data_IF_407433499377
#
_entry.id   IF_407433499377
#
_cell.length_a   1.000
_cell.length_b   1.000
_cell.length_c   1.000
_cell.angle_alpha   90.00
_cell.angle_beta   90.00
_cell.angle_gamma   90.00
#
_symmetry.space_group_name_H-M   'P 1'
#
loop_
_entity.id
_entity.type
_entity.pdbx_description
1 polymer ?
#
# COMPACT_ATOMS: atom_id res chain seq x y z
N UNK A 1 8.67 13.07 33.78
CA UNK A 1 7.34 12.70 32.66
C UNK A 1 7.10 11.49 32.82
N UNK A 2 6.24 11.05 33.58
CA UNK A 2 5.75 9.73 33.89
C UNK A 2 5.65 9.07 32.74
N UNK A 3 6.36 7.58 32.75
CA UNK A 3 5.75 6.76 31.55
C UNK A 3 4.54 6.02 32.00
N UNK A 4 3.58 6.02 31.17
CA UNK A 4 2.48 5.93 31.33
C UNK A 4 1.83 4.11 31.06
N UNK A 5 1.50 3.71 31.74
CA UNK A 5 0.78 1.88 31.59
C UNK A 5 0.58 2.11 30.01
N UNK A 6 0.73 0.59 29.59
CA UNK A 6 0.42 0.63 28.39
C UNK A 6 -1.17 -0.09 28.06
N UNK A 7 -1.42 -0.14 29.24
CA UNK A 7 -2.91 -0.50 29.72
C UNK A 7 -3.61 0.55 29.69
N UNK A 8 -3.20 1.41 30.08
CA UNK A 8 -3.93 2.77 30.43
C UNK A 8 -3.98 3.58 29.37
N UNK A 9 -3.16 3.47 28.33
CA UNK A 9 -3.15 4.03 27.05
C UNK A 9 -4.51 3.28 25.54
N UNK A 10 -4.33 1.84 25.81
CA UNK A 10 -5.38 1.04 25.44
C UNK A 10 -6.69 1.42 25.88
N UNK A 11 -7.10 1.58 27.15
CA UNK A 11 -8.22 2.19 27.85
C UNK A 11 -8.64 2.85 27.53
N UNK A 12 -8.09 4.05 27.55
CA UNK A 12 -8.21 5.33 26.66
C UNK A 12 -8.82 5.48 25.39
N UNK A 13 -7.91 4.79 24.40
CA UNK A 13 -7.96 4.45 23.30
C UNK A 13 -9.52 3.73 23.00
N UNK A 14 -9.80 2.28 23.67
CA UNK A 14 -11.01 1.61 23.61
C UNK A 14 -12.41 3.26 23.73
N UNK A 15 -11.93 3.54 25.12
CA UNK A 15 -13.16 4.82 25.22
C UNK A 15 -13.05 6.06 24.59
N UNK A 16 -12.31 6.10 23.74
CA UNK A 16 -12.21 7.12 22.71
C UNK A 16 -13.06 6.84 21.52
N UNK A 17 -12.45 5.43 21.00
CA UNK A 17 -13.57 4.53 19.68
C UNK A 17 -14.26 4.37 19.95
N UNK A 18 -15.43 4.56 21.27
CA UNK A 18 -16.61 3.79 21.77
C UNK A 18 -17.62 5.27 21.15
N UNK A 19 -16.36 6.66 21.45
CA UNK A 19 -17.27 7.81 21.01
C UNK A 19 -17.25 8.73 19.62
N UNK A 20 -15.92 7.96 19.16
CA UNK A 20 -15.60 8.32 17.73
C UNK A 20 -16.29 8.23 16.72
N UNK A 21 -16.94 9.66 15.95
CA UNK A 21 -18.42 9.21 14.71
C UNK A 21 -17.89 9.58 13.64
N UNK A 22 -16.23 9.66 13.56
CA UNK A 22 -15.76 9.97 12.41
C UNK A 22 -14.04 10.23 12.09
N UNK A 23 -13.34 10.10 11.29
CA UNK A 23 -11.58 10.21 11.11
C UNK A 23 -11.20 10.70 11.89
N UNK A 24 -11.35 12.45 11.62
CA UNK A 24 -10.62 13.03 12.87
C UNK A 24 -10.94 13.10 14.52
N UNK A 25 -12.00 12.64 15.03
CA UNK A 25 -12.16 12.17 16.33
C UNK A 25 -11.58 10.33 16.62
N UNK A 26 -11.36 9.84 15.19
CA UNK A 26 -10.70 8.49 15.75
C UNK A 26 -8.76 8.73 15.16
N UNK A 27 -8.45 10.04 15.43
CA UNK A 27 -6.77 10.10 15.21
C UNK A 27 -6.93 10.33 16.79
N UNK A 28 -7.23 10.70 17.64
CA UNK A 28 -6.89 10.25 19.32
C UNK A 28 -6.61 8.93 19.53
N UNK A 29 -7.75 7.80 18.85
CA UNK A 29 -7.18 6.21 18.85
C UNK A 29 -5.98 5.94 18.73
N UNK A 30 -6.15 6.11 17.04
CA UNK A 30 -4.41 6.02 16.40
C UNK A 30 -2.87 6.56 17.50
N UNK A 31 -3.34 7.97 18.14
CA UNK A 31 -2.13 8.22 18.82
C UNK A 31 -2.05 7.47 19.92
N UNK A 32 -3.28 7.49 20.56
CA UNK A 32 -2.51 6.57 21.84
C UNK A 32 -2.55 4.91 21.73
N UNK A 33 -2.89 4.36 20.33
CA UNK A 33 -2.53 2.94 19.89
C UNK A 33 -0.90 2.93 19.43
N UNK A 34 -0.46 4.08 18.90
CA UNK A 34 0.88 4.25 18.23
C UNK A 34 1.83 3.98 19.73
N UNK A 35 1.57 4.98 20.66
CA UNK A 35 1.95 5.04 22.29
C UNK A 35 2.01 3.46 22.81
N UNK A 36 0.97 2.53 22.26
CA UNK A 36 1.18 1.32 22.99
C UNK A 36 1.74 0.62 21.76
N UNK A 37 1.82 0.63 21.14
CA UNK A 37 2.73 -0.36 20.21
C UNK A 37 3.88 -0.01 20.11
N UNK A 38 4.60 1.08 20.44
CA UNK A 38 5.90 1.18 20.69
C UNK A 38 6.72 -0.25 21.38
N UNK A 39 5.87 -0.35 22.32
CA UNK A 39 6.06 -1.57 23.43
C UNK A 39 6.31 -3.13 22.96
N UNK A 40 5.84 -3.01 22.29
CA UNK A 40 6.40 -4.21 21.38
C UNK A 40 5.15 -5.53 22.18
N UNK A 41 6.34 -6.79 22.79
CA UNK A 41 5.55 -7.44 23.33
C UNK A 41 4.57 -7.02 24.59
N UNK A 42 4.05 -6.17 25.35
CA UNK A 42 3.15 -6.12 26.15
C UNK A 42 1.93 -5.90 25.23
N UNK A 43 2.04 -4.71 24.14
CA UNK A 43 0.75 -4.52 23.09
C UNK A 43 0.79 -5.59 22.59
N UNK A 44 1.39 -6.85 21.72
CA UNK A 44 0.97 -7.43 21.30
C UNK A 44 0.02 -8.57 22.18
N UNK A 45 0.60 -8.96 23.56
CA UNK A 45 -0.56 -9.67 24.52
C UNK A 45 -1.80 -8.66 24.80
N UNK A 46 -1.91 -7.49 24.61
CA UNK A 46 -3.26 -7.14 24.68
C UNK A 46 -4.10 -7.62 23.73
N UNK A 47 -3.53 -7.19 22.61
CA UNK A 47 -4.06 -6.80 21.35
C UNK A 47 -4.57 -8.29 20.99
N UNK A 48 -3.68 -9.54 21.65
CA UNK A 48 -4.49 -10.83 21.01
C UNK A 48 -5.85 -11.10 22.19
N UNK A 49 -5.60 -10.73 23.49
CA UNK A 49 -6.59 -10.88 24.27
C UNK A 49 -7.79 -9.78 23.87
N UNK A 50 -7.60 -9.00 23.23
CA UNK A 50 -8.58 -8.23 22.90
C UNK A 50 -10.05 -8.61 21.55
N UNK A 51 -9.00 -9.40 20.83
CA UNK A 51 -9.91 -10.24 19.68
C UNK A 51 -10.71 -11.30 20.15
N UNK A 52 -10.59 -11.45 21.75
CA UNK A 52 -11.91 -12.74 21.77
C UNK A 52 -12.77 -11.74 23.13
N UNK A 53 -12.94 -10.45 22.61
CA UNK A 53 -13.69 -9.64 23.60
C UNK A 53 -14.77 -10.05 23.24
N UNK A 54 -16.48 -9.66 23.92
CA UNK A 54 -17.72 -9.72 23.82
C UNK A 54 -18.20 -8.42 23.13
N UNK A 55 -17.20 -7.03 23.14
CA UNK A 55 -17.63 -5.91 22.85
C UNK A 55 -16.69 -6.03 21.20
N UNK A 56 -17.31 -5.78 20.27
CA UNK A 56 -16.79 -5.24 18.82
C UNK A 56 -15.75 -4.20 19.26
N UNK A 57 -16.08 -3.28 19.73
CA UNK A 57 -15.54 -2.13 19.84
C UNK A 57 -14.00 -2.35 20.44
N UNK A 58 -14.15 -3.32 21.35
CA UNK A 58 -13.02 -3.92 21.96
C UNK A 58 -12.31 -4.41 21.18
N UNK A 59 -12.82 -5.70 20.28
CA UNK A 59 -12.29 -6.12 19.58
C UNK A 59 -11.21 -5.58 18.18
N UNK A 60 -12.34 -4.37 17.15
CA UNK A 60 -11.81 -3.36 17.02
C UNK A 60 -10.50 -3.02 17.03
N UNK A 61 -10.67 -1.97 17.92
CA UNK A 61 -8.77 -2.16 18.68
C UNK A 61 -8.13 -2.36 19.09
N UNK A 62 -8.55 -3.74 19.22
CA UNK A 62 -7.37 -4.82 19.10
C UNK A 62 -6.86 -5.43 17.65
N UNK A 63 -7.86 -4.87 16.45
CA UNK A 63 -6.85 -5.42 15.21
C UNK A 63 -6.04 -4.32 15.20
N UNK A 64 -6.26 -3.04 15.10
CA UNK A 64 -5.54 -2.06 14.89
C UNK A 64 -4.32 -1.50 15.81
N UNK A 65 -4.23 -2.05 17.14
CA UNK A 65 -3.55 -2.00 17.57
C UNK A 65 -2.22 -3.58 17.19
N UNK A 66 -3.04 -4.60 16.82
CA UNK A 66 -1.99 -5.69 16.33
C UNK A 66 -1.48 -4.95 14.83
N UNK A 67 -2.22 -4.23 13.79
CA UNK A 67 -1.61 -4.07 12.42
C UNK A 67 -0.87 -2.66 12.97
N UNK A 68 -0.76 -1.97 13.67
CA UNK A 68 0.44 -1.22 14.16
C UNK A 68 1.69 -1.70 14.86
N UNK A 69 1.73 -2.78 15.87
CA UNK A 69 2.80 -3.82 16.05
C UNK A 69 3.08 -4.51 14.84
N UNK A 70 2.77 -5.05 13.72
CA UNK A 70 3.14 -5.27 12.59
C UNK A 70 4.02 -4.18 12.05
N UNK A 71 3.50 -2.96 11.78
CA UNK A 71 4.13 -1.44 10.75
C UNK A 71 5.06 -1.34 11.89
N UNK A 72 5.59 -1.43 12.92
CA UNK A 72 6.51 -0.76 14.12
C UNK A 72 7.44 -2.19 14.54
N UNK A 73 7.90 -3.34 14.59
CA UNK A 73 8.46 -4.12 15.14
C UNK A 73 8.16 -5.54 14.51
N UNK A 74 9.44 -5.86 13.62
CA UNK A 74 10.04 -6.74 13.04
C UNK A 74 9.93 -8.28 14.19
N UNK A 75 10.59 -7.53 15.10
CA UNK A 75 10.34 -8.89 16.31
C UNK A 75 9.03 -9.82 16.51
N UNK A 76 7.95 -9.15 16.71
CA UNK A 76 6.53 -9.48 16.70
C UNK A 76 5.43 -9.55 15.30
N UNK A 77 6.24 -8.90 14.51
CA UNK A 77 5.47 -9.35 13.27
C UNK A 77 4.69 -10.66 13.02
N UNK A 78 4.93 -11.69 13.15
CA UNK A 78 4.88 -13.04 12.72
C UNK A 78 3.75 -13.20 13.99
N UNK A 79 4.15 -13.29 14.87
CA UNK A 79 2.78 -13.25 16.11
C UNK A 79 1.80 -12.38 15.76
N UNK A 80 2.01 -11.38 15.36
CA UNK A 80 0.47 -9.90 15.33
C UNK A 80 -0.35 -10.56 14.49
N UNK A 81 0.10 -10.62 13.26
CA UNK A 81 0.31 -11.43 11.90
C UNK A 81 -0.79 -12.65 12.09
N UNK A 82 -0.28 -13.50 12.72
CA UNK A 82 -0.83 -15.30 12.67
C UNK A 82 -2.18 -14.83 13.82
N UNK A 83 -2.11 -14.17 15.13
CA UNK A 83 -3.17 -13.40 15.38
C UNK A 83 -4.51 -12.92 14.33
N UNK A 84 -3.94 -12.28 13.58
CA UNK A 84 -5.50 -11.21 13.00
C UNK A 84 -5.45 -12.81 11.53
N UNK A 85 -4.54 -13.63 11.01
CA UNK A 85 -4.90 -14.40 10.45
C UNK A 85 -6.13 -15.36 11.23
N UNK A 86 -5.56 -15.87 12.27
CA UNK A 86 -5.98 -16.99 13.00
C UNK A 86 -7.47 -16.60 13.23
N UNK A 87 -7.74 -14.74 13.71
CA UNK A 87 -8.99 -14.46 14.05
C UNK A 87 -9.88 -14.48 12.90
N UNK A 88 -9.19 -14.60 11.36
CA UNK A 88 -10.57 -14.37 9.86
C UNK A 88 -10.21 -15.82 9.40
N UNK A 89 -9.53 -16.94 9.59
CA UNK A 89 -9.19 -17.69 9.26
C UNK A 89 -10.18 -19.50 9.46
N UNK A 90 -11.04 -18.84 10.04
CA UNK A 90 -11.83 -20.22 10.20
C UNK A 90 -13.15 -20.77 9.23
N UNK A 91 -13.00 -21.59 8.41
CA UNK A 91 -14.25 -22.54 8.01
C UNK A 91 -13.45 -23.28 6.88
N UNK A 92 -12.91 -24.37 7.22
CA UNK A 92 -12.52 -25.79 6.24
C UNK A 92 -12.61 -27.04 7.02
N UNK A 93 -13.28 -27.06 8.20
CA UNK A 93 -13.06 -28.46 8.46
C UNK A 93 -14.27 -29.03 9.03
N UNK A 94 -15.54 -27.77 9.29
CA UNK A 94 -16.79 -27.97 9.37
C UNK A 94 -18.05 -28.70 8.66
N UNK A 95 -17.61 -28.33 6.93
CA UNK A 95 -18.48 -28.45 6.37
C UNK A 95 -17.92 -29.92 5.36
N UNK A 96 -17.18 -30.27 6.06
CA UNK A 96 -16.54 -32.30 5.38
C UNK A 96 -16.96 -33.15 7.12
N UNK A 97 -17.77 -32.79 7.18
CA UNK A 97 -18.00 -33.60 8.50
C UNK A 97 -19.33 -34.12 8.89
N UNK A 98 -20.33 -34.29 7.81
CA UNK A 98 -21.61 -34.56 8.12
C UNK A 98 -21.96 -35.53 6.77
N UNK A 99 -20.74 -36.66 7.15
CA UNK A 99 -21.50 -37.91 6.25
C UNK A 99 -20.88 -39.12 6.73
N UNK A 100 -22.06 -39.98 7.65
CA UNK A 100 -21.63 -41.31 7.96
C UNK A 100 -20.44 -41.57 9.16
N UNK A 101 -21.76 -41.82 10.22
CA UNK A 101 -21.38 -43.14 11.20
C UNK A 101 -21.10 -43.99 10.78
N UNK A 102 -20.22 -45.41 11.96
CA UNK A 102 -19.99 -46.44 12.35
C UNK A 102 -18.54 -47.16 12.20
N UNK A 103 -18.38 -47.39 13.01
CA UNK A 103 -17.07 -48.23 13.39
C UNK A 103 -16.27 -48.76 14.65
N UNK A 104 -16.54 -49.12 15.68
CA UNK A 104 -16.33 -49.52 16.59
C UNK A 104 -14.47 -49.85 16.57
N UNK A 105 -13.75 -49.66 17.76
CA UNK A 105 -12.24 -50.07 17.32
C UNK A 105 -11.62 -49.79 18.53
N UNK A 106 -11.37 -50.44 19.65
CA UNK A 106 -11.16 -50.70 20.93
C UNK A 106 -9.43 -50.79 20.75
N UNK A 107 -8.54 -49.07 21.59
CA UNK A 107 -7.03 -49.97 22.10
C UNK A 107 -6.51 -48.88 23.47
N UNK A 108 -6.46 -49.47 24.25
CA UNK A 108 -5.79 -49.31 25.75
C UNK A 108 -4.09 -48.60 25.60
N UNK A 109 -4.20 -47.48 26.46
CA UNK A 109 -2.70 -47.28 26.70
C UNK A 109 -2.81 -45.55 27.67
N UNK A 110 -2.80 -45.84 28.87
CA UNK A 110 -2.05 -45.24 29.84
C UNK A 110 -0.56 -45.07 29.56
N UNK A 111 0.02 -43.48 29.94
CA UNK A 111 0.36 -42.36 30.38
C UNK A 111 0.78 -41.54 30.16
N UNK A 112 0.76 -40.32 30.80
CA UNK A 112 1.55 -39.23 31.94
C UNK A 112 2.94 -38.41 31.15
N UNK A 113 2.45 -37.48 31.25
CA UNK A 113 3.48 -36.15 31.36
C UNK A 113 2.62 -34.91 31.63
N UNK A 114 2.31 -34.31 32.73
CA UNK A 114 1.89 -32.99 33.05
C UNK A 114 2.91 -31.77 33.31
N UNK A 115 3.04 -30.77 33.05
CA UNK A 115 2.18 -29.87 33.11
C UNK A 115 2.98 -28.63 32.59
N UNK A 116 1.58 -27.48 32.68
CA UNK A 116 1.85 -25.95 32.59
C UNK A 116 1.10 -25.52 30.66
N UNK A 117 0.45 -24.65 30.85
CA UNK A 117 -0.87 -24.30 31.83
C UNK A 117 -1.62 -22.98 31.59
N UNK A 118 -2.53 -23.35 30.73
CA UNK A 118 -3.57 -21.95 29.89
C UNK A 118 -2.71 -21.25 29.41
N UNK A 119 -3.09 -20.32 28.06
CA UNK A 119 -4.83 -20.05 27.09
C UNK A 119 -4.80 -20.38 26.27
N UNK A 120 -4.72 -21.28 25.17
CA UNK A 120 -5.14 -21.54 23.91
C UNK A 120 -6.32 -21.42 23.24
N UNK A 121 -7.18 -21.17 24.45
CA UNK A 121 -8.27 -21.69 23.87
C UNK A 121 -9.62 -20.57 23.21
N UNK A 122 -9.23 -19.70 23.12
CA UNK A 122 -10.37 -18.30 23.11
C UNK A 122 -9.96 -17.56 21.77
N UNK A 123 -9.30 -18.62 20.26
CA UNK A 123 -9.23 -17.83 19.11
C UNK A 123 -10.12 -19.06 17.90
N UNK A 124 -11.60 -18.55 18.02
CA UNK A 124 -12.78 -19.23 17.12
C UNK A 124 -13.60 -18.28 16.41
N UNK A 125 -13.76 -17.91 15.35
CA UNK A 125 -14.36 -17.52 14.75
C UNK A 125 -14.17 -16.93 13.21
N UNK A 126 -15.12 -16.80 12.10
CA UNK A 126 -15.14 -15.03 11.38
C UNK A 126 -14.48 -15.27 10.16
N UNK A 127 -15.22 -16.20 9.02
CA UNK A 127 -16.17 -15.62 7.63
C UNK A 127 -17.70 -15.34 8.18
N UNK A 128 -17.90 -14.99 9.82
CA UNK A 128 -19.10 -14.68 9.94
C UNK A 128 -18.87 -13.61 11.51
N UNK A 129 -17.45 -12.50 11.27
CA UNK A 129 -17.49 -11.57 12.07
C UNK A 129 -19.18 -11.10 11.69
N UNK A 130 -20.11 -10.66 12.95
CA UNK A 130 -20.95 -10.03 12.13
C UNK A 130 -21.07 -8.36 12.68
N UNK A 131 -20.16 -7.68 13.26
CA UNK A 131 -20.05 -6.61 13.34
C UNK A 131 -19.19 -6.31 12.25
N UNK A 132 -19.44 -5.15 11.06
CA UNK A 132 -18.50 -4.71 9.94
C UNK A 132 -17.92 -3.88 10.40
N UNK A 133 -17.62 -3.03 11.54
CA UNK A 133 -17.01 -2.12 11.50
C UNK A 133 -15.87 -3.38 12.37
N UNK A 134 -15.88 -4.03 13.08
CA UNK A 134 -14.78 -5.11 13.26
C UNK A 134 -13.66 -5.90 12.40
N UNK A 135 -15.14 -5.82 10.85
CA UNK A 135 -14.43 -6.46 9.84
C UNK A 135 -13.56 -5.20 8.86
N UNK A 136 -13.46 -4.18 9.11
CA UNK A 136 -13.41 -3.07 7.94
C UNK A 136 -11.75 -3.23 9.00
N UNK A 137 -12.24 -3.06 10.63
CA UNK A 137 -10.56 -2.61 11.18
C UNK A 137 -9.37 -3.90 10.89
N UNK A 138 -10.46 -5.16 11.01
CA UNK A 138 -9.46 -6.24 10.48
C UNK A 138 -8.83 -6.25 8.93
N UNK A 139 -9.35 -5.97 8.29
CA UNK A 139 -9.13 -5.43 6.62
C UNK A 139 -7.84 -5.01 6.79
N UNK A 140 -7.92 -3.38 7.80
CA UNK A 140 -7.09 -2.84 7.57
C UNK A 140 -5.95 -3.19 8.43
N UNK A 141 -6.30 -4.28 9.42
CA UNK A 141 -4.49 -4.74 9.90
C UNK A 141 -3.86 -5.88 9.26
N UNK A 142 -4.83 -6.19 8.46
CA UNK A 142 -4.41 -7.39 7.74
C UNK A 142 -3.71 -6.91 6.75
N UNK A 143 -3.77 -5.77 6.18
CA UNK A 143 -2.87 -4.97 5.18
C UNK A 143 -1.82 -4.24 5.75
N UNK A 144 -1.77 -4.19 6.72
CA UNK A 144 -0.59 -3.65 7.42
C UNK A 144 0.26 -5.03 7.75
N UNK A 145 -0.27 -6.06 7.83
CA UNK A 145 0.98 -7.15 7.87
C UNK A 145 1.54 -7.29 6.83
N UNK A 146 1.10 -6.77 5.58
CA UNK A 146 2.04 -7.62 4.35
C UNK A 146 2.33 -8.68 4.13
N UNK A 147 1.25 -9.65 4.23
CA UNK A 147 1.14 -11.10 4.70
C UNK A 147 0.22 -11.83 3.45
N UNK A 148 1.03 -12.45 2.36
CA UNK A 148 -0.01 -12.74 1.43
C UNK A 148 -1.34 -14.05 1.95
N UNK A 149 -1.08 -14.38 3.03
CA UNK A 149 -1.56 -14.98 3.73
C UNK A 149 -2.66 -14.51 4.07
N UNK A 150 -3.28 -13.47 3.93
CA UNK A 150 -4.13 -12.19 4.39
C UNK A 150 -4.87 -12.33 2.76
N UNK A 151 -4.64 -12.10 1.96
CA UNK A 151 -5.29 -12.66 0.45
C UNK A 151 -6.31 -12.70 0.40
N UNK A 152 -6.56 -13.98 1.05
CA UNK A 152 -7.84 -14.99 0.19
C UNK A 152 -9.24 -14.03 1.30
N UNK A 153 -8.89 -13.57 2.49
CA UNK A 153 -9.62 -12.89 3.21
C UNK A 153 -9.93 -12.17 2.71
N UNK A 154 -9.36 -10.99 2.76
CA UNK A 154 -9.66 -9.58 2.11
C UNK A 154 -10.29 -10.06 1.09
N UNK A 155 -9.89 -11.06 -0.04
CA UNK A 155 -10.95 -11.05 -1.25
C UNK A 155 -12.72 -12.10 -0.87
N UNK A 156 -12.43 -12.33 0.42
CA UNK A 156 -14.02 -12.94 0.87
C UNK A 156 -14.98 -11.91 1.11
N UNK A 157 -14.32 -10.56 1.51
CA UNK A 157 -14.87 -9.55 1.90
C UNK A 157 -15.27 -8.87 0.08
N UNK A 158 -14.75 -8.98 -0.55
CA UNK A 158 -15.03 -8.11 -1.87
C UNK A 158 -15.93 -7.66 -2.67
N UNK A 159 -17.03 -8.59 -2.17
CA UNK A 159 -18.71 -8.42 -2.16
C UNK A 159 -19.36 -8.24 -0.90
N UNK A 160 -18.95 -7.29 -0.17
CA UNK A 160 -19.68 -7.76 0.89
C UNK A 160 -20.81 -6.30 0.89
N UNK A 161 -21.61 -6.68 1.92
CA UNK A 161 -23.10 -5.57 1.26
C UNK A 161 -22.39 -4.06 1.83
N UNK A 162 -21.96 -4.04 2.93
CA UNK A 162 -21.24 -2.66 3.37
C UNK A 162 -20.33 -2.01 2.19
N UNK A 163 -20.54 -0.51 1.96
CA UNK A 163 -19.25 0.02 0.98
C UNK A 163 -17.86 0.16 1.32
N UNK A 164 -18.06 0.78 2.69
CA UNK A 164 -17.21 1.07 3.40
C UNK A 164 -15.98 0.02 3.88
N UNK A 165 -16.47 -1.43 3.88
CA UNK A 165 -15.33 -2.57 4.17
C UNK A 165 -15.16 -2.71 2.35
N UNK A 166 -15.92 -2.99 1.67
CA UNK A 166 -15.61 -2.96 0.13
C UNK A 166 -14.21 -1.99 -0.10
N UNK A 167 -14.58 -0.21 0.07
CA UNK A 167 -13.49 0.09 -0.05
C UNK A 167 -11.83 0.13 0.25
N UNK A 168 -12.29 -0.46 2.17
CA UNK A 168 -11.34 -1.18 2.82
C UNK A 168 -10.58 -1.64 2.02
N UNK A 169 -11.26 -3.17 1.69
CA UNK A 169 -10.43 -4.11 0.95
C UNK A 169 -10.31 -3.89 -0.42
N UNK A 170 -10.19 -2.65 -0.89
CA UNK A 170 -10.01 -2.40 -2.20
C UNK A 170 -7.91 -1.92 -1.86
N UNK A 171 -7.98 -0.89 -0.74
CA UNK A 171 -6.97 0.30 -0.49
C UNK A 171 -6.32 -1.49 0.24
N UNK A 172 -6.72 -2.40 0.98
CA UNK A 172 -5.81 -3.48 1.58
C UNK A 172 -4.98 -4.65 0.54
N UNK A 173 -5.83 -4.61 -0.36
CA UNK A 173 -5.58 -5.84 -1.03
C UNK A 173 -4.05 -5.44 -2.36
N UNK A 174 -3.73 -4.40 -2.57
CA UNK A 174 -2.46 -4.14 -3.15
C UNK A 174 -1.32 -4.25 -1.97
N UNK A 175 -1.46 -4.43 -0.85
CA UNK A 175 -0.29 -4.47 0.26
C UNK A 175 -0.05 -6.29 0.27
N UNK A 176 -1.19 -7.12 -0.17
CA UNK A 176 -0.95 -8.50 0.55
C UNK A 176 -1.29 -9.42 -1.15
N UNK A 177 -1.30 -8.91 -2.11
CA UNK A 177 -1.39 -9.42 -3.42
C UNK A 177 -0.36 -10.14 -3.26
N UNK A 178 -0.42 -11.58 -4.00
CA UNK A 178 0.94 -11.82 -5.08
C UNK A 178 1.89 -11.81 -6.26
N UNK A 179 1.18 -10.16 -6.21
CA UNK A 179 1.83 -10.02 -8.06
C UNK A 179 1.52 -11.04 -8.82
N UNK A 180 0.92 -12.14 -8.71
CA UNK A 180 0.34 -12.60 -9.89
C UNK A 180 -1.20 -11.75 -11.01
N UNK A 181 -0.34 -11.53 -11.82
CA UNK A 181 -1.56 -10.76 -12.95
C UNK A 181 -3.02 -11.63 -12.83
N UNK A 182 -2.92 -12.40 -12.58
CA UNK A 182 -3.94 -13.33 -12.58
C UNK A 182 -4.59 -14.06 -11.56
N UNK A 183 -3.62 -13.98 -10.48
CA UNK A 183 -4.17 -14.01 -8.79
C UNK A 183 -5.43 -13.46 -8.37
N UNK A 184 -5.80 -14.21 -7.25
CA UNK A 184 -7.21 -13.75 -6.56
C UNK A 184 -7.23 -12.44 -6.30
N UNK A 185 -6.64 -11.92 -5.61
CA UNK A 185 -6.46 -10.20 -5.23
C UNK A 185 -6.57 -9.27 -7.02
N UNK A 186 -5.63 -9.64 -7.68
CA UNK A 186 -5.82 -8.97 -8.80
C UNK A 186 -6.98 -8.90 -9.32
N UNK A 187 -7.99 -10.17 -9.99
CA UNK A 187 -9.44 -10.20 -10.34
C UNK A 187 -10.24 -9.85 -9.86
N UNK A 188 -10.37 -9.50 -7.55
CA UNK A 188 -10.83 -8.74 -7.24
C UNK A 188 -11.25 -7.49 -7.35
N UNK A 189 -10.05 -6.83 -7.48
CA UNK A 189 -9.50 -5.58 -7.51
C UNK A 189 -10.15 -5.04 -9.14
N UNK A 190 -10.26 -5.60 -10.05
CA UNK A 190 -10.93 -5.69 -11.47
C UNK A 190 -12.53 -5.58 -11.07
N UNK A 191 -12.60 -6.24 -10.45
CA UNK A 191 -14.33 -6.50 -9.78
C UNK A 191 -14.77 -4.79 -9.35
N UNK A 192 -14.13 -4.47 -8.22
CA UNK A 192 -14.21 -3.82 -7.81
C UNK A 192 -14.37 -2.76 -8.19
N UNK A 193 -13.61 -2.30 -9.24
CA UNK A 193 -13.29 -1.34 -10.13
C UNK A 193 -14.99 -0.85 -10.85
N UNK A 194 -15.77 -1.95 -11.07
CA UNK A 194 -17.21 -1.65 -11.37
C UNK A 194 -18.25 -1.65 -10.31
N UNK A 195 -17.58 -1.49 -9.03
CA UNK A 195 -18.42 -1.21 -8.02
C UNK A 195 -19.83 -0.35 -8.28
N UNK A 196 -21.36 -0.01 -7.57
CA UNK A 196 -21.98 1.20 -7.48
C UNK A 196 -21.30 2.20 -6.52
N UNK A 197 -20.29 1.90 -5.63
CA UNK A 197 -20.03 2.97 -5.13
C UNK A 197 -18.49 3.36 -5.98
N UNK A 198 -18.91 4.97 -6.07
CA UNK A 198 -17.79 5.41 -6.60
C UNK A 198 -16.68 5.68 -5.90
N UNK A 199 -16.24 5.14 -4.49
CA UNK A 199 -15.11 5.17 -3.68
C UNK A 199 -14.67 4.22 -3.37
N UNK A 200 -15.38 2.61 -3.49
CA UNK A 200 -15.01 1.70 -4.07
C UNK A 200 -14.33 1.46 -5.43
N UNK A 201 -14.48 2.11 -6.40
CA UNK A 201 -14.16 2.25 -7.83
C UNK A 201 -12.97 2.69 -7.76
N UNK A 202 -13.20 3.97 -7.29
CA UNK A 202 -11.65 5.17 -7.08
C UNK A 202 -10.66 4.02 -6.48
N UNK A 203 -10.66 3.34 -5.39
CA UNK A 203 -9.64 2.62 -4.45
C UNK A 203 -9.10 1.58 -5.22
N UNK A 204 -9.76 0.29 -5.93
CA UNK A 204 -9.67 -0.25 -6.68
C UNK A 204 -9.52 -0.20 -7.89
N UNK A 205 -9.30 1.11 -8.55
CA UNK A 205 -8.34 1.72 -9.56
C UNK A 205 -7.34 2.17 -9.32
N UNK A 206 -7.13 3.03 -7.92
CA UNK A 206 -6.12 3.43 -7.83
C UNK A 206 -4.68 2.20 -7.16
N UNK A 207 -5.84 1.17 -6.69
CA UNK A 207 -5.06 -0.08 -6.03
C UNK A 207 -4.47 -1.03 -7.24
N UNK A 208 -4.87 -1.12 -8.47
CA UNK A 208 -4.73 -1.79 -9.73
C UNK A 208 -4.25 -0.76 -10.56
N UNK A 209 -4.05 0.51 -10.81
CA UNK A 209 -3.42 1.48 -11.38
C UNK A 209 -2.18 1.56 -11.08
N UNK A 210 -1.95 2.08 -10.10
CA UNK A 210 -1.47 2.53 -9.08
C UNK A 210 -0.16 2.29 -8.50
N UNK A 211 -0.75 1.32 -7.39
CA UNK A 211 0.07 0.73 -6.90
C UNK A 211 0.45 -0.62 -6.47
N UNK A 212 0.03 -1.60 -8.09
CA UNK A 212 0.07 -2.72 -8.93
C UNK A 212 1.20 -2.35 -9.95
N UNK A 213 2.12 -3.15 -10.02
CA UNK A 213 3.18 -3.14 -10.78
C UNK A 213 2.49 -4.61 -12.34
N UNK A 214 1.61 -4.99 -11.85
CA UNK A 214 0.62 -5.79 -12.92
C UNK A 214 0.23 -4.88 -14.58
N UNK A 215 0.92 -5.50 -15.56
CA UNK A 215 0.35 -5.62 -16.52
C UNK A 215 0.11 -6.21 -17.98
N UNK A 216 -0.99 -7.00 -18.07
CA UNK A 216 -2.00 -7.30 -18.57
C UNK A 216 -2.80 -6.45 -19.67
N UNK A 217 -3.19 -7.08 -21.31
CA UNK A 217 -4.35 -6.33 -21.77
C UNK A 217 -5.47 -6.49 -20.93
N UNK A 218 -6.09 -7.24 -20.65
CA UNK A 218 -6.94 -7.22 -19.57
C UNK A 218 -7.05 -6.47 -18.31
N UNK A 219 -6.27 -5.71 -17.67
CA UNK A 219 -6.18 -5.22 -16.89
C UNK A 219 -5.59 -3.35 -17.31
N UNK A 220 -5.11 -3.37 -18.74
CA UNK A 220 -5.64 -2.07 -19.43
C UNK A 220 -6.89 -1.84 -20.04
N UNK A 221 -7.96 -3.36 -20.63
CA UNK A 221 -9.24 -2.30 -20.40
C UNK A 221 -9.81 -2.33 -19.62
N UNK A 222 -9.39 -2.96 -18.21
CA UNK A 222 -10.11 -2.66 -17.09
C UNK A 222 -9.96 -1.05 -16.84
N UNK A 223 -8.97 -0.54 -16.98
CA UNK A 223 -8.68 0.82 -16.32
C UNK A 223 -9.09 1.62 -17.78
N UNK A 224 -9.14 0.94 -18.71
CA UNK A 224 -10.39 2.08 -19.78
C UNK A 224 -11.28 2.24 -19.67
N UNK A 225 -12.18 1.09 -18.71
CA UNK A 225 -13.68 1.12 -18.36
C UNK A 225 -13.75 2.18 -17.42
N UNK A 226 -12.46 3.00 -16.80
CA UNK A 226 -12.49 3.74 -16.32
C UNK A 226 -13.00 5.17 -16.68
N UNK A 227 -11.77 5.30 -17.99
CA UNK A 227 -11.99 6.99 -18.43
C UNK A 227 -13.11 7.36 -18.65
N UNK A 228 -14.07 7.23 -18.72
CA UNK A 228 -15.47 7.89 -18.89
C UNK A 228 -16.20 7.62 -17.76
N UNK A 229 -15.56 7.25 -16.38
CA UNK A 229 -16.19 7.57 -15.21
C UNK A 229 -16.98 8.94 -15.00
N UNK A 230 -17.98 8.38 -14.08
CA UNK A 230 -18.97 10.05 -13.75
C UNK A 230 -17.80 10.54 -12.33
N UNK A 231 -17.57 9.77 -11.75
CA UNK A 231 -16.17 10.29 -10.34
C UNK A 231 -15.02 10.28 -10.59
N UNK A 232 -14.52 11.70 -10.79
CA UNK A 232 -13.49 11.92 -10.84
C UNK A 232 -12.12 11.53 -10.64
N UNK A 233 -12.09 11.26 -9.66
CA UNK A 233 -11.01 10.92 -9.01
C UNK A 233 -11.31 8.97 -9.48
N UNK A 234 -11.83 8.33 -9.63
CA UNK A 234 -12.01 7.17 -10.32
C UNK A 234 -10.96 7.50 -11.80
N UNK A 235 -11.98 8.26 -12.46
CA UNK A 235 -11.80 8.44 -13.73
C UNK A 235 -10.41 9.26 -14.21
N UNK A 236 -9.59 10.31 -12.97
CA UNK A 236 -8.02 10.24 -13.51
C UNK A 236 -7.31 9.12 -12.99
N UNK A 237 -7.25 7.84 -12.03
CA UNK A 237 -6.72 7.01 -11.76
C UNK A 237 -6.77 5.86 -12.44
N UNK A 238 -8.09 5.74 -13.71
CA UNK A 238 -8.07 5.37 -14.95
C UNK A 238 -7.06 5.70 -15.86
N UNK A 239 -6.78 7.07 -16.25
CA UNK A 239 -6.20 7.60 -16.86
C UNK A 239 -4.35 7.41 -16.73
N UNK A 240 -4.56 7.57 -15.53
CA UNK A 240 -2.97 7.82 -14.60
C UNK A 240 -2.70 6.54 -15.16
N UNK A 241 -3.32 5.48 -14.97
CA UNK A 241 -3.06 3.77 -14.68
C UNK A 241 -3.01 3.50 -15.92
N UNK A 242 -3.49 4.04 -17.19
CA UNK A 242 -3.12 3.84 -18.65
C UNK A 242 -1.76 4.49 -18.89
N UNK A 243 -1.39 5.60 -18.22
CA UNK A 243 -0.28 6.62 -18.98
C UNK A 243 1.18 5.29 -18.11
N UNK A 244 0.75 4.96 -16.40
CA UNK A 244 1.77 4.26 -16.01
C UNK A 244 2.15 2.86 -17.13
N UNK A 245 1.05 2.29 -17.59
CA UNK A 245 1.59 1.21 -18.49
C UNK A 245 2.23 1.49 -19.75
N UNK A 246 2.26 2.75 -20.27
CA UNK A 246 2.65 3.48 -21.51
C UNK A 246 1.66 2.64 -22.41
N UNK A 247 0.62 2.86 -22.44
CA UNK A 247 -0.72 2.03 -23.20
C UNK A 247 -0.26 3.21 -24.31
N UNK A 248 0.14 3.07 -25.69
CA UNK A 248 0.03 4.23 -26.96
C UNK A 248 -1.28 4.93 -27.01
N UNK A 249 -2.60 3.71 -26.56
CA UNK A 249 -4.10 5.23 -26.49
C UNK A 249 -3.86 5.86 -25.78
N UNK A 250 -3.07 6.44 -24.71
CA UNK A 250 -3.49 7.37 -23.70
C UNK A 250 -2.98 8.20 -24.20
N UNK A 251 -1.62 8.35 -25.41
CA UNK A 251 -1.10 9.66 -25.87
C UNK A 251 -2.52 10.42 -26.19
N UNK A 252 -2.96 10.08 -27.02
CA UNK A 252 -3.89 10.85 -27.65
C UNK A 252 -5.63 11.25 -26.79
N UNK A 253 -5.89 10.33 -25.64
CA UNK A 253 -6.37 10.60 -24.89
C UNK A 253 -5.92 11.77 -23.93
N UNK A 254 -4.78 11.94 -23.29
CA UNK A 254 -3.82 12.74 -22.82
C UNK A 254 -4.12 14.46 -23.82
N UNK A 255 -4.08 14.03 -24.69
CA UNK A 255 -3.30 15.23 -25.82
C UNK A 255 -5.30 15.87 -25.74
N UNK A 256 -6.10 14.97 -25.99
CA UNK A 256 -7.79 15.66 -25.67
C UNK A 256 -8.33 16.40 -24.25
N UNK A 257 -7.63 15.71 -23.72
CA UNK A 257 -7.71 16.38 -22.17
C UNK A 257 -7.17 17.65 -21.65
N UNK A 258 -6.18 16.98 -21.92
CA UNK A 258 -5.32 18.69 -22.12
C UNK A 258 -5.67 19.81 -23.18
N UNK A 259 -5.84 19.27 -23.77
CA UNK A 259 -7.01 20.51 -24.64
C UNK A 259 -8.17 20.85 -23.96
N UNK A 260 -8.82 20.33 -23.25
CA UNK A 260 -10.52 20.71 -23.10
C UNK A 260 -10.00 21.86 -21.60
N UNK A 261 -11.38 22.74 -21.56
CA UNK A 261 -11.98 23.47 -20.89
C UNK A 261 -11.08 23.66 -19.73
N UNK A 262 -11.36 22.15 -19.18
CA UNK A 262 -11.07 21.89 -17.84
C UNK A 262 -9.33 21.03 -17.48
N UNK A 263 -9.08 20.87 -18.63
CA UNK A 263 -7.66 20.50 -19.00
C UNK A 263 -6.37 20.43 -18.11
N UNK A 264 -6.62 21.42 -17.04
CA UNK A 264 -5.25 21.84 -16.21
C UNK A 264 -5.39 21.13 -14.77
N UNK A 265 -6.18 19.95 -14.85
CA UNK A 265 -6.30 19.24 -13.40
C UNK A 265 -4.91 18.58 -13.50
N UNK A 266 -4.03 19.09 -12.22
CA UNK A 266 -2.77 17.92 -11.88
C UNK A 266 -2.41 16.81 -12.08
N UNK A 267 -3.79 16.08 -12.35
CA UNK A 267 -3.60 14.28 -12.58
C UNK A 267 -2.73 14.32 -14.12
N UNK A 268 -3.81 15.09 -15.30
CA UNK A 268 -3.86 14.77 -16.16
C UNK A 268 -1.91 15.32 -16.40
N UNK A 269 -1.78 16.13 -16.08
CA UNK A 269 -0.12 16.54 -16.04
C UNK A 269 0.75 16.03 -15.43
N UNK A 270 0.51 15.09 -14.61
CA UNK A 270 1.21 13.94 -14.21
C UNK A 270 1.05 12.77 -14.82
N UNK A 271 0.10 12.44 -15.72
CA UNK A 271 -0.02 10.91 -16.52
C UNK A 271 0.64 11.63 -17.32
N UNK A 272 0.72 12.92 -18.19
CA UNK A 272 1.47 13.18 -19.65
C UNK A 272 2.93 12.94 -19.02
N UNK A 273 3.37 13.13 -18.08
CA UNK A 273 4.64 13.35 -16.89
C UNK A 273 5.01 11.88 -17.67
N UNK A 274 3.90 11.36 -16.26
CA UNK A 274 4.53 9.80 -16.43
C UNK A 274 4.46 8.93 -17.77
N UNK A 275 3.85 9.23 -18.92
CA UNK A 275 3.68 8.45 -20.11
C UNK A 275 5.17 9.29 -21.02
N UNK A 276 5.30 10.60 -20.77
CA UNK A 276 6.42 11.29 -21.44
C UNK A 276 6.82 10.86 -22.59
N UNK A 277 5.70 11.25 -23.31
CA UNK A 277 5.51 10.88 -24.71
C UNK A 277 5.29 12.37 -25.67
N UNK A 278 6.93 12.38 -26.57
CA UNK A 278 6.96 13.84 -27.13
C UNK A 278 5.89 14.40 -28.29
N UNK A 279 4.67 13.22 -28.22
CA UNK A 279 3.42 14.07 -29.12
C UNK A 279 2.32 14.82 -28.08
N UNK A 280 2.82 15.10 -26.47
CA UNK A 280 1.87 15.43 -26.03
C UNK A 280 2.56 17.27 -25.89
N UNK A 281 3.65 17.47 -26.03
CA UNK A 281 4.62 18.45 -25.94
C UNK A 281 3.73 20.16 -26.27
N UNK A 282 3.27 19.86 -27.31
CA UNK A 282 2.48 21.23 -27.95
C UNK A 282 0.85 21.40 -27.51
N UNK A 283 0.83 19.80 -26.81
CA UNK A 283 -0.87 20.41 -25.63
C UNK A 283 -0.17 21.26 -24.09
N UNK A 284 0.85 20.45 -23.68
CA UNK A 284 1.46 21.04 -23.15
C UNK A 284 1.88 22.30 -22.86
N UNK A 285 2.74 23.10 -23.99
CA UNK A 285 2.80 24.35 -23.89
C UNK A 285 1.80 25.23 -24.12
N UNK A 286 0.41 24.93 -24.08
CA UNK A 286 -0.65 25.81 -24.18
C UNK A 286 -1.19 26.09 -22.57
N UNK A 287 -0.55 25.61 -21.27
CA UNK A 287 -0.77 25.62 -20.24
C UNK A 287 0.10 26.69 -19.50
N UNK A 288 0.10 27.32 -18.51
CA UNK A 288 1.03 27.78 -17.83
C UNK A 288 2.26 27.20 -17.41
N UNK A 289 3.84 27.45 -18.12
CA UNK A 289 4.79 26.90 -18.10
C UNK A 289 5.42 26.88 -16.70
N UNK A 290 5.00 28.11 -15.49
CA UNK A 290 5.54 28.37 -14.54
C UNK A 290 4.54 27.34 -13.46
N UNK A 291 3.32 26.78 -13.81
CA UNK A 291 3.35 25.77 -13.25
C UNK A 291 4.09 24.35 -12.69
N UNK A 292 4.17 24.27 -11.47
CA UNK A 292 5.36 23.07 -11.37
C UNK A 292 5.05 21.93 -11.74
N UNK A 293 3.50 21.07 -12.31
CA UNK A 293 3.06 20.12 -12.88
C UNK A 293 3.62 20.23 -14.23
N UNK A 294 3.03 21.36 -15.03
CA UNK A 294 3.27 21.49 -16.36
C UNK A 294 4.63 21.61 -16.59
N UNK A 295 5.50 22.37 -16.06
CA UNK A 295 7.10 21.82 -16.05
C UNK A 295 7.71 20.88 -15.52
N UNK A 296 6.76 19.77 -15.27
CA UNK A 296 7.98 18.50 -14.90
C UNK A 296 7.18 17.66 -16.29
N UNK A 297 5.44 18.16 -16.57
CA UNK A 297 5.37 16.98 -18.11
C UNK A 297 5.83 17.46 -19.21
N UNK A 298 6.48 18.51 -19.56
CA UNK A 298 7.07 19.11 -20.70
C UNK A 298 8.89 18.57 -20.37
N UNK A 299 9.04 18.40 -19.31
CA UNK A 299 10.61 18.13 -18.90
C UNK A 299 10.76 16.39 -19.47
N UNK A 300 9.84 15.89 -18.90
CA UNK A 300 9.81 14.07 -19.42
C UNK A 300 9.09 14.08 -20.86
N UNK A 301 8.09 15.11 -21.17
CA UNK A 301 7.64 14.49 -22.71
C UNK A 301 8.93 15.60 -23.64
N UNK A 302 10.03 16.43 -23.46
CA UNK A 302 10.86 16.38 -24.29
C UNK A 302 12.03 15.78 -24.65
N UNK A 303 12.24 14.72 -25.30
CA UNK A 303 13.24 14.30 -25.45
C UNK A 303 14.42 14.79 -25.65
N UNK A 304 14.85 16.16 -25.80
CA UNK A 304 16.03 16.90 -25.71
C UNK A 304 16.39 17.14 -24.10
N UNK A 305 15.59 17.35 -23.53
CA UNK A 305 15.41 17.55 -21.96
C UNK A 305 16.11 16.36 -21.07
N UNK A 306 15.61 15.07 -21.68
CA UNK A 306 15.46 13.82 -21.45
C UNK A 306 16.97 13.36 -21.41
N UNK A 307 17.33 14.10 -22.71
CA UNK A 307 18.56 13.17 -22.95
C UNK A 307 19.85 14.16 -22.43
N UNK A 308 19.51 15.13 -22.37
CA UNK A 308 20.39 16.36 -21.17
C UNK A 308 20.55 16.08 -19.82
N UNK A 309 19.57 15.53 -19.50
CA UNK A 309 19.16 15.00 -17.98
C UNK A 309 20.57 13.89 -17.87
N UNK A 310 19.72 13.01 -18.81
CA UNK A 310 20.54 11.40 -18.77
C UNK A 310 21.90 11.32 -18.53
N UNK A 311 22.57 12.78 -19.63
CA UNK A 311 23.97 12.97 -19.87
C UNK A 311 24.54 13.44 -18.47
N UNK A 312 24.11 14.02 -17.69
CA UNK A 312 24.32 15.25 -16.47
C UNK A 312 24.51 13.68 -15.68
N UNK A 313 23.32 12.98 -15.86
CA UNK A 313 22.87 11.83 -14.48
C UNK A 313 24.43 10.78 -14.73
N UNK A 314 24.93 10.55 -16.14
CA UNK A 314 26.12 9.58 -16.44
C UNK A 314 27.30 10.07 -15.87
N UNK A 315 26.96 11.51 -16.27
CA UNK A 315 28.51 12.29 -15.78
C UNK A 315 28.72 12.38 -14.23
N UNK A 316 27.37 12.02 -13.41
CA UNK A 316 27.59 12.43 -11.96
C UNK A 316 27.81 11.15 -11.46
N UNK A 317 27.56 10.20 -12.06
CA UNK A 317 27.65 8.85 -11.55
C UNK A 317 29.13 8.39 -11.95
N UNK A 318 30.18 8.59 -13.03
CA UNK A 318 31.34 8.82 -13.48
C UNK A 318 31.96 8.97 -12.75
N UNK A 319 31.76 10.84 -11.95
CA UNK A 319 32.63 11.25 -11.17
C UNK A 319 32.29 10.95 -10.03
N UNK A 320 31.53 10.33 -9.38
CA UNK A 320 31.47 9.57 -7.90
C UNK A 320 32.40 8.19 -8.11
N UNK A 321 32.50 7.72 -8.94
CA UNK A 321 32.85 6.22 -9.26
C UNK A 321 34.41 6.86 -9.14
N UNK A 322 34.75 7.81 -9.72
CA UNK A 322 36.31 8.36 -9.80
C UNK A 322 36.64 8.39 -8.54
N UNK A 323 36.17 9.36 -7.90
CA UNK A 323 36.26 10.02 -6.10
C UNK A 323 36.23 8.31 -5.30
N UNK A 324 35.28 8.02 -5.11
CA UNK A 324 35.28 6.59 -4.74
C UNK A 324 35.40 5.24 -5.19
N UNK A 325 36.62 4.85 -5.89
CA UNK A 325 36.23 3.53 -6.85
C UNK A 325 36.02 2.33 -6.05
N UNK A 326 35.86 2.17 -4.82
CA UNK A 326 36.02 0.74 -4.19
C UNK A 326 33.83 0.76 -3.34
N UNK A 327 33.44 2.29 -3.62
CA UNK A 327 32.04 1.84 -3.91
C UNK A 327 31.22 1.26 -4.32
N UNK A 328 30.03 0.94 -4.48
CA UNK A 328 29.13 0.77 -5.49
C UNK A 328 27.86 1.86 -5.88
N UNK A 329 28.32 2.07 -6.85
CA UNK A 329 27.60 3.41 -7.38
C UNK A 329 26.75 3.03 -8.49
N UNK A 330 25.10 3.45 -8.09
CA UNK A 330 24.50 2.85 -9.03
C UNK A 330 23.24 3.74 -9.95
N UNK A 331 22.76 3.91 -10.98
CA UNK A 331 22.01 4.74 -11.06
C UNK A 331 20.70 4.33 -11.99
N UNK A 332 19.16 4.28 -10.92
CA UNK A 332 18.14 3.84 -11.32
C UNK A 332 17.10 4.74 -11.48
N UNK A 333 15.96 3.78 -11.98
CA UNK A 333 14.59 4.89 -12.04
C UNK A 333 13.15 3.61 -11.71
N UNK A 334 12.29 3.82 -11.54
CA UNK A 334 11.02 3.19 -11.10
C UNK A 334 10.51 3.09 -12.77
N UNK A 335 10.17 2.01 -13.33
CA UNK A 335 9.13 1.61 -14.24
C UNK A 335 8.22 2.49 -14.42
N UNK A 336 7.69 3.22 -13.77
CA UNK A 336 6.15 3.75 -14.06
C UNK A 336 6.22 5.24 -13.50
N UNK A 337 7.54 5.63 -12.56
CA UNK A 337 7.32 6.83 -12.24
C UNK A 337 8.29 7.35 -12.53
N UNK A 338 8.64 8.79 -13.21
CA UNK A 338 9.75 9.54 -13.82
C UNK A 338 11.04 9.90 -12.72
N UNK A 339 12.24 9.99 -13.51
CA UNK A 339 13.03 10.69 -12.34
C UNK A 339 14.17 9.33 -12.38
N UNK A 340 15.37 9.51 -11.86
CA UNK A 340 16.90 9.12 -11.73
C UNK A 340 17.12 8.80 -10.11
N UNK A 341 17.14 7.74 -9.57
CA UNK A 341 18.04 7.73 -8.31
C UNK A 341 19.15 7.23 -8.70
N UNK A 342 20.17 7.98 -7.59
CA UNK A 342 21.72 7.91 -7.33
C UNK A 342 21.58 7.07 -6.10
N UNK A 343 22.26 5.75 -6.51
CA UNK A 343 22.51 4.97 -4.80
C UNK A 343 23.58 4.56 -5.11
N UNK A 344 24.00 4.54 -3.49
CA UNK A 344 25.77 4.61 -3.01
C UNK A 344 25.79 3.78 -2.15
N UNK A 345 26.34 2.70 -2.32
CA UNK A 345 26.76 1.32 -1.02
C UNK A 345 27.94 1.94 -0.59
N UNK A 346 28.44 1.98 0.39
CA UNK A 346 29.81 2.09 1.18
C UNK A 346 29.47 0.97 2.42
N UNK A 347 30.63 0.08 2.60
CA UNK A 347 30.78 -0.52 3.57
C UNK A 347 29.33 -1.84 3.87
N UNK A 348 28.53 -1.77 2.51
CA UNK A 348 27.24 -2.07 3.19
C UNK A 348 26.17 -1.79 2.99
N UNK A 349 26.27 -0.05 3.99
CA UNK A 349 25.19 0.84 3.88
C UNK A 349 24.71 1.64 2.28
N UNK A 350 23.89 1.65 2.30
CA UNK A 350 23.17 2.32 1.14
C UNK A 350 22.71 3.71 1.34
N UNK A 351 23.09 5.12 0.83
CA UNK A 351 22.45 5.83 0.54
C UNK A 351 22.10 6.78 -0.70
N UNK A 352 20.91 7.13 -0.71
CA UNK A 352 20.13 7.35 -1.84
C UNK A 352 19.86 8.80 -1.85
N UNK A 353 19.95 9.03 -3.45
CA UNK A 353 19.25 10.39 -4.10
C UNK A 353 18.78 10.49 -5.21
N UNK A 354 17.83 11.38 -5.14
CA UNK A 354 17.00 11.71 -6.89
C UNK A 354 17.94 13.14 -7.46
N UNK A 355 18.10 12.17 -8.89
CA UNK A 355 18.99 13.28 -9.13
C UNK A 355 19.14 14.33 -9.84
N UNK A 356 17.37 14.43 -9.83
CA UNK A 356 17.26 15.78 -10.25
C UNK A 356 16.89 17.34 -8.98
N UNK A 357 16.64 17.08 -7.91
CA UNK A 357 16.78 17.81 -7.02
C UNK A 357 18.45 17.95 -6.82
N UNK A 358 18.87 16.82 -6.84
CA UNK A 358 21.01 16.93 -6.52
C UNK A 358 21.43 17.97 -7.71
N UNK A 359 21.12 17.40 -8.50
CA UNK A 359 21.80 19.05 -9.75
C UNK A 359 21.40 20.11 -9.22
N UNK A 360 20.10 20.11 -9.44
CA UNK A 360 19.45 21.33 -8.49
C UNK A 360 20.39 22.21 -7.35
N UNK A 361 20.26 21.70 -6.49
CA UNK A 361 21.27 22.24 -5.62
C UNK A 361 22.97 22.58 -5.95
N UNK A 362 23.17 21.86 -7.16
CA UNK A 362 24.54 21.95 -7.83
C UNK A 362 24.31 23.03 -8.68
N UNK A 363 23.58 23.32 -9.22
CA UNK A 363 23.52 24.68 -10.03
C UNK A 363 23.59 23.80 -11.48
N UNK A 364 23.08 22.80 -11.83
CA UNK A 364 23.22 22.09 -13.04
C UNK A 364 24.41 21.13 -12.86
N UNK A 365 25.46 21.25 -12.24
CA UNK A 365 26.75 20.82 -12.84
C UNK A 365 26.81 19.88 -12.02
N UNK A 366 27.32 18.53 -12.59
CA UNK A 366 27.56 17.25 -12.01
C UNK A 366 28.52 17.01 -11.03
N UNK A 367 30.08 17.96 -11.34
CA UNK A 367 30.93 17.64 -10.74
C UNK A 367 31.01 18.01 -9.27
N UNK A 368 30.00 19.25 -9.63
CA UNK A 368 29.41 19.78 -7.89
C UNK A 368 28.72 19.00 -7.28
N UNK A 369 27.38 18.41 -8.25
CA UNK A 369 26.81 17.27 -7.61
C UNK A 369 27.47 16.25 -6.95
N UNK A 370 28.62 15.58 -7.96
CA UNK A 370 28.73 14.53 -6.96
C UNK A 370 30.12 14.89 -5.45
N UNK A 371 30.34 16.45 -5.86
CA UNK A 371 30.63 16.88 -4.28
C UNK A 371 30.33 16.89 -3.45
N UNK A 372 29.31 17.48 -3.50
CA UNK A 372 27.51 17.15 -2.33
C UNK A 372 27.32 15.55 -2.08
N UNK A 373 27.54 15.20 -3.04
CA UNK A 373 27.16 13.51 -2.47
C UNK A 373 28.07 12.99 -1.72
N UNK A 374 29.59 13.43 -1.92
CA UNK A 374 30.73 12.94 -1.06
C UNK A 374 31.08 13.66 -0.08
N UNK A 375 30.07 14.81 -0.31
CA UNK A 375 29.85 15.62 1.70
C UNK A 375 29.26 14.95 2.57
N UNK A 376 27.55 14.94 1.82
CA UNK A 376 26.68 14.35 2.43
C UNK A 376 26.80 12.59 3.37
N UNK A 377 28.02 12.13 2.54
CA UNK A 377 28.09 10.68 2.87
C UNK A 377 29.26 10.41 3.97
N UNK A 378 30.23 11.50 4.65
CA UNK A 378 31.10 12.54 5.54
C UNK A 378 30.45 12.30 6.70
#
# INVERSE_FOLDING_TARGET
METEDVGAWVERAVEAARTATGADEYEVVRELLGKAAAEGAVALGIGVAMLGSGEAVVRATGCDLLGLVCDLDDLYWEEAATALLACAASESEATAGSGSRSGSGSGSGSRSGAAGGAKSGAVLRLVSEPAVDVRWHLAGALGSTRDARAEPLLVGWADDADSDLRQQVAGELSWVATGDPNGPGVRALMRLTRDAEPEVRNWATFALGSMLEVDTAEIRVTLWDRVGDDFAEAHAEGVRGLARRHDPRAVDLLAALLDAEDGADPLNFQAAQILGDPALVPHLTRHDAQSPDVAAALAECDPATRAHRDACAATLLEAVHQELPDARATLSGHRFDPGLILELTIEGEPQTWFVEPLLTRAGGDPHKAAALVLTDTR
#
